data_IF_676067580122
#
_entry.id   IF_676067580122
#
_cell.length_a   1.000
_cell.length_b   1.000
_cell.length_c   1.000
_cell.angle_alpha   90.00
_cell.angle_beta   90.00
_cell.angle_gamma   90.00
#
_symmetry.space_group_name_H-M   'P 1'
#
loop_
_entity.id
_entity.type
_entity.pdbx_description
1 polymer ?
#
# COMPACT_ATOMS: atom_id res chain seq x y z
N UNK A 1 22.59 9.77 3.73
CA UNK A 1 21.25 8.40 3.65
C UNK A 1 21.37 8.22 2.42
N UNK A 2 21.71 7.12 1.45
CA UNK A 2 21.07 7.12 0.27
C UNK A 2 20.05 6.97 0.18
N UNK A 3 19.07 7.80 -0.32
CA UNK A 3 17.16 7.45 -0.45
C UNK A 3 17.74 6.44 -1.89
N UNK A 4 17.40 5.06 -1.99
CA UNK A 4 17.06 4.45 -2.79
C UNK A 4 15.82 4.46 -3.38
N UNK A 5 15.37 5.54 -3.90
CA UNK A 5 13.99 5.45 -4.49
C UNK A 5 13.79 4.35 -5.92
N UNK A 6 12.46 4.16 -5.38
CA UNK A 6 11.82 3.52 -6.95
C UNK A 6 11.18 4.47 -7.97
N UNK A 7 11.29 4.70 -8.76
CA UNK A 7 10.44 5.30 -9.58
C UNK A 7 9.61 4.19 -10.39
N UNK A 8 8.56 4.73 -10.55
CA UNK A 8 7.74 3.92 -11.30
C UNK A 8 6.71 4.89 -12.21
N UNK A 9 6.97 4.84 -13.67
CA UNK A 9 5.83 5.72 -14.36
C UNK A 9 5.21 4.75 -15.18
N UNK A 10 3.94 4.78 -15.01
CA UNK A 10 2.87 3.77 -16.29
C UNK A 10 3.14 4.42 -17.44
N UNK A 11 3.56 5.79 -18.20
CA UNK A 11 3.70 5.97 -19.58
C UNK A 11 4.99 5.35 -20.35
N UNK A 12 5.66 4.42 -19.44
CA UNK A 12 6.62 3.93 -19.75
C UNK A 12 6.76 2.43 -19.62
N UNK A 13 5.60 1.79 -19.13
CA UNK A 13 6.02 0.18 -18.65
C UNK A 13 5.54 -0.56 -20.04
N UNK A 14 5.93 -1.57 -19.94
CA UNK A 14 6.06 -2.21 -21.11
C UNK A 14 4.57 -3.38 -21.23
N UNK A 15 3.85 -2.92 -20.14
CA UNK A 15 2.25 -3.40 -20.20
C UNK A 15 1.29 -2.69 -20.44
N UNK A 16 1.65 -1.29 -21.06
CA UNK A 16 0.92 -0.61 -20.92
C UNK A 16 -0.30 -0.27 -22.08
N UNK A 17 -1.97 -0.50 -21.97
CA UNK A 17 -2.99 -0.67 -22.68
C UNK A 17 -3.15 -2.37 -22.47
N UNK A 18 -2.67 -2.90 -21.76
CA UNK A 18 -2.77 -4.47 -21.68
C UNK A 18 -4.08 -4.82 -20.52
N UNK A 19 -4.65 -5.85 -20.94
CA UNK A 19 -5.51 -6.67 -19.88
C UNK A 19 -4.69 -6.64 -18.32
N UNK A 20 -3.56 -6.72 -18.67
CA UNK A 20 -2.62 -6.57 -17.20
C UNK A 20 -2.46 -5.39 -16.64
N UNK A 21 -2.70 -4.00 -17.37
CA UNK A 21 -2.44 -2.59 -17.13
C UNK A 21 -4.00 -2.15 -16.21
N UNK A 22 -4.96 -3.02 -16.64
CA UNK A 22 -6.20 -2.90 -15.92
C UNK A 22 -6.04 -3.51 -14.37
N UNK A 23 -5.61 -4.62 -14.19
CA UNK A 23 -5.48 -5.27 -12.60
C UNK A 23 -4.38 -4.79 -12.35
N UNK A 24 -3.59 -3.79 -12.58
CA UNK A 24 -2.02 -3.52 -12.03
C UNK A 24 -2.74 -2.63 -10.63
N UNK A 25 -1.70 -3.33 -9.63
CA UNK A 25 -1.59 -2.56 -8.52
C UNK A 25 -1.37 -1.02 -8.46
N UNK A 26 -0.15 -0.96 -9.46
CA UNK A 26 0.37 0.53 -9.65
C UNK A 26 -0.54 1.66 -9.63
N UNK A 27 -1.46 1.26 -10.48
CA UNK A 27 -2.96 2.60 -10.38
C UNK A 27 -3.50 3.01 -9.16
N UNK A 28 -3.27 2.11 -8.11
CA UNK A 28 -4.06 2.12 -7.01
C UNK A 28 -2.87 2.99 -6.13
N UNK A 29 -1.63 3.26 -6.54
CA UNK A 29 -0.20 3.50 -5.78
C UNK A 29 -0.09 4.45 -5.78
N UNK A 30 -0.48 4.95 -7.47
CA UNK A 30 -0.41 6.27 -8.19
C UNK A 30 -1.17 6.85 -8.28
N UNK A 31 -2.69 6.75 -7.97
CA UNK A 31 -3.60 7.57 -8.35
C UNK A 31 -4.23 8.14 -6.78
N UNK A 32 -3.58 7.23 -5.76
CA UNK A 32 -3.60 7.85 -4.86
C UNK A 32 -3.03 8.98 -4.12
N UNK A 33 -3.60 9.38 -3.41
CA UNK A 33 -2.84 11.03 -3.23
C UNK A 33 -1.84 10.79 -1.54
N UNK A 34 -0.87 10.96 -1.05
CA UNK A 34 0.16 10.25 0.57
C UNK A 34 -1.10 10.26 1.68
N UNK A 35 -1.67 11.24 1.54
CA UNK A 35 -2.58 12.08 2.60
C UNK A 35 -4.08 11.47 3.06
N UNK A 36 -4.70 10.43 1.41
CA UNK A 36 -5.99 10.02 1.34
C UNK A 36 -6.02 8.68 2.52
N UNK A 37 -6.93 8.90 3.05
CA UNK A 37 -7.41 7.86 4.46
C UNK A 37 -7.93 6.81 3.78
N UNK A 38 -7.73 5.38 4.13
CA UNK A 38 -8.13 4.58 3.79
C UNK A 38 -9.79 3.90 4.88
N UNK A 39 -10.47 3.85 3.84
CA UNK A 39 -11.86 3.32 4.71
C UNK A 39 -11.75 1.69 4.82
N UNK A 40 -11.75 1.44 6.31
CA UNK A 40 -12.17 -0.33 6.46
C UNK A 40 -13.48 -0.23 7.14
N UNK A 41 -13.80 -1.29 6.78
CA UNK A 41 -15.33 -1.70 8.15
C UNK A 41 -14.80 -2.62 9.14
N UNK A 42 -15.65 -2.28 9.96
CA UNK A 42 -15.18 -2.98 11.40
C UNK A 42 -14.82 -4.81 11.75
N UNK A 43 -15.43 -5.24 10.39
CA UNK A 43 -15.58 -6.65 10.62
C UNK A 43 -14.34 -6.71 9.44
N UNK A 44 -13.67 -6.00 8.09
CA UNK A 44 -12.56 -6.02 8.07
C UNK A 44 -11.79 -5.98 8.82
N UNK A 45 -11.44 -5.13 9.43
CA UNK A 45 -10.59 -4.85 10.77
C UNK A 45 -10.59 -5.92 11.97
N UNK A 46 -11.82 -6.35 12.17
CA UNK A 46 -11.32 -7.83 12.76
C UNK A 46 -10.53 -9.00 12.27
N UNK A 47 -11.13 -9.26 10.53
CA UNK A 47 -10.64 -9.53 9.89
C UNK A 47 -8.73 -10.16 9.65
N UNK A 48 -8.85 -8.93 9.78
CA UNK A 48 -7.18 -8.50 9.39
C UNK A 48 -6.56 -8.86 10.88
N UNK A 49 -6.93 -8.16 11.71
CA UNK A 49 -6.76 -8.43 13.41
C UNK A 49 -6.56 -9.91 13.56
N UNK A 50 -7.34 -11.42 12.85
CA UNK A 50 -7.42 -12.54 13.65
C UNK A 50 -6.39 -12.78 12.35
N UNK A 51 -5.81 -12.79 11.42
CA UNK A 51 -4.70 -13.31 10.29
C UNK A 51 -3.79 -12.80 10.57
N UNK A 52 -3.24 -11.62 11.37
CA UNK A 52 -2.58 -10.91 11.98
C UNK A 52 -1.82 -11.65 13.47
N UNK A 53 -3.06 -12.03 14.04
CA UNK A 53 -2.59 -12.93 15.13
C UNK A 53 -2.08 -13.96 15.04
N UNK A 54 -2.55 -14.81 13.47
CA UNK A 54 -2.44 -16.20 13.09
C UNK A 54 -0.48 -16.63 12.28
N UNK A 55 -0.07 -14.69 12.17
CA UNK A 55 0.92 -14.90 11.39
C UNK A 55 0.84 -14.87 10.45
N UNK A 56 -0.45 -14.72 9.23
CA UNK A 56 -0.90 -14.76 8.09
C UNK A 56 -0.79 -12.86 7.79
N UNK A 57 -0.94 -12.50 8.04
CA UNK A 57 -0.42 -11.02 7.40
C UNK A 57 1.14 -10.28 8.49
N UNK A 58 1.47 -9.42 7.39
CA UNK A 58 2.41 -8.70 8.60
C UNK A 58 1.91 -7.44 9.69
N UNK A 59 2.85 -6.98 10.52
CA UNK A 59 1.58 -6.26 11.56
C UNK A 59 1.94 -5.09 10.98
N UNK A 60 1.10 -4.15 11.50
CA UNK A 60 1.35 -2.42 10.82
C UNK A 60 2.82 -1.93 11.19
N UNK A 61 3.18 -1.91 10.13
CA UNK A 61 5.13 -1.94 9.95
C UNK A 61 5.42 0.21 10.57
N UNK A 62 4.47 0.83 9.74
CA UNK A 62 4.50 2.04 10.24
C UNK A 62 4.00 2.66 11.58
N UNK A 63 4.79 2.81 12.71
CA UNK A 63 4.75 3.48 13.57
C UNK A 63 4.68 4.74 13.61
N UNK A 64 3.93 5.62 14.18
CA UNK A 64 4.41 6.63 13.93
C UNK A 64 5.60 7.07 15.26
N UNK A 65 6.74 7.79 14.41
CA UNK A 65 7.87 8.02 15.31
C UNK A 65 6.84 8.96 16.47
N UNK A 66 6.85 8.56 16.98
CA UNK A 66 6.52 9.39 18.41
C UNK A 66 7.82 9.83 19.07
N UNK A 67 7.81 11.83 18.42
CA UNK A 67 9.00 12.51 18.84
C UNK A 67 8.55 12.42 20.60
N UNK A 68 9.67 11.79 20.97
CA UNK A 68 9.78 11.93 22.43
C UNK A 68 10.66 13.36 22.58
N UNK A 69 9.72 14.30 23.38
CA UNK A 69 10.19 15.40 23.93
C UNK A 69 11.22 14.20 25.13
#
# INVERSE_FOLDING_TARGET
MEENYISIDCRTCIMKDTVTCSDCIVTYICDRKPEEAVVISMDEWRSMRSLNKAGLLPELQHKQCENSM
#
